data_IF_186496301374
#
_entry.id   IF_186496301374
#
_cell.length_a   1.000
_cell.length_b   1.000
_cell.length_c   1.000
_cell.angle_alpha   90.00
_cell.angle_beta   90.00
_cell.angle_gamma   90.00
#
_symmetry.space_group_name_H-M   'P 1'
#
loop_
_entity.id
_entity.type
_entity.pdbx_description
1 polymer ?
#
# COMPACT_ATOMS: atom_id res chain seq x y z
N UNK A 1 27.68 5.98 10.66
CA UNK A 1 26.26 5.49 9.84
C UNK A 1 25.95 6.52 8.64
N UNK A 2 25.27 5.41 7.96
CA UNK A 2 25.15 6.13 6.29
C UNK A 2 23.86 7.19 6.56
N UNK A 3 23.76 8.26 6.22
CA UNK A 3 22.33 8.99 6.52
C UNK A 3 21.56 8.42 5.33
N UNK A 4 21.84 7.68 4.26
CA UNK A 4 20.83 7.64 3.56
C UNK A 4 20.20 6.48 3.78
N UNK A 5 20.85 5.55 4.52
CA UNK A 5 19.91 4.49 5.56
C UNK A 5 19.34 4.77 6.60
N UNK A 6 19.40 6.00 6.80
CA UNK A 6 19.07 6.38 8.21
C UNK A 6 17.25 6.62 7.90
N UNK A 7 17.97 7.70 6.73
CA UNK A 7 16.81 8.37 6.02
C UNK A 7 15.59 7.62 5.19
N UNK A 8 16.22 6.74 5.01
CA UNK A 8 15.33 5.49 4.36
C UNK A 8 14.30 4.54 4.89
N UNK A 9 14.59 4.67 7.07
CA UNK A 9 13.85 3.82 7.55
C UNK A 9 13.16 5.15 8.35
N UNK A 10 13.32 6.34 8.49
CA UNK A 10 12.62 7.28 9.06
C UNK A 10 11.53 7.57 7.91
N UNK A 11 11.49 7.42 6.28
CA UNK A 11 10.97 7.48 5.38
C UNK A 11 9.72 6.69 5.69
N UNK A 12 10.19 5.36 5.63
CA UNK A 12 9.64 4.16 5.88
C UNK A 12 8.54 4.18 7.05
N UNK A 13 9.11 4.87 8.30
CA UNK A 13 7.89 4.89 9.16
C UNK A 13 6.58 6.25 8.98
N UNK A 14 7.34 7.00 8.62
CA UNK A 14 6.46 8.09 8.22
C UNK A 14 5.57 7.44 6.75
N UNK A 15 6.14 7.03 5.85
CA UNK A 15 4.78 6.87 4.77
C UNK A 15 4.12 5.71 5.25
N UNK A 16 4.30 4.66 6.36
CA UNK A 16 3.51 3.50 6.79
C UNK A 16 2.61 3.74 7.22
N UNK A 17 2.13 5.38 8.00
CA UNK A 17 1.23 5.95 8.27
C UNK A 17 0.21 6.38 7.11
N UNK A 18 0.59 6.54 6.13
CA UNK A 18 -0.19 7.25 5.19
C UNK A 18 -1.20 6.73 4.62
N UNK A 19 -1.28 5.53 4.24
CA UNK A 19 -2.29 4.36 4.16
C UNK A 19 -3.20 3.59 5.04
N UNK A 20 -2.61 3.40 5.98
CA UNK A 20 -3.68 3.42 6.94
C UNK A 20 -5.05 3.88 7.60
N UNK A 21 -4.98 5.71 7.66
CA UNK A 21 -6.33 6.23 7.88
C UNK A 21 -7.48 5.44 6.73
N UNK A 22 -6.59 5.88 5.78
CA UNK A 22 -7.97 5.22 4.15
C UNK A 22 -8.34 4.18 4.59
N UNK A 23 -7.45 3.03 4.98
CA UNK A 23 -8.10 1.75 5.04
C UNK A 23 -9.34 1.76 6.57
N UNK A 24 -8.61 2.56 7.42
CA UNK A 24 -9.55 2.69 8.95
C UNK A 24 -10.84 3.24 8.71
N UNK A 25 -10.57 4.34 7.76
CA UNK A 25 -11.89 5.03 7.33
C UNK A 25 -13.21 4.17 6.63
N UNK A 26 -12.57 3.27 5.37
CA UNK A 26 -13.49 2.80 4.68
C UNK A 26 -13.77 1.38 5.52
N UNK A 27 -13.24 0.81 6.95
CA UNK A 27 -13.41 -0.38 7.71
C UNK A 27 -14.49 0.69 8.71
N UNK A 28 -14.42 1.73 9.20
CA UNK A 28 -15.29 2.40 10.05
C UNK A 28 -16.76 2.86 9.91
N UNK A 29 -16.48 3.79 8.23
CA UNK A 29 -17.56 4.34 8.38
C UNK A 29 -18.72 3.30 7.12
N UNK A 30 -17.95 2.53 6.24
CA UNK A 30 -18.45 1.44 5.74
C UNK A 30 -18.90 2.23 4.06
N UNK A 31 -18.06 3.02 4.06
CA UNK A 31 -18.31 3.80 3.14
C UNK A 31 -17.00 3.87 2.00
N UNK A 32 -17.03 3.41 0.49
CA UNK A 32 -16.24 3.28 -0.60
C UNK A 32 -16.32 3.48 -1.90
N UNK A 33 -17.69 4.67 -2.25
CA UNK A 33 -17.64 4.77 -3.21
C UNK A 33 -17.25 5.87 -3.80
N UNK A 34 -16.65 6.76 -3.19
CA UNK A 34 -15.41 7.93 -3.35
C UNK A 34 -14.03 7.34 -3.61
N UNK A 35 -13.68 5.59 -3.35
CA UNK A 35 -12.76 5.60 -3.62
C UNK A 35 -12.54 4.49 -5.00
N UNK A 36 -11.69 4.69 -5.73
CA UNK A 36 -11.90 4.31 -7.54
C UNK A 36 -11.28 2.70 -7.06
N UNK A 37 -11.67 1.50 -7.42
CA UNK A 37 -11.06 0.13 -7.71
C UNK A 37 -10.37 0.05 -8.83
N UNK A 38 -10.40 0.78 -10.08
CA UNK A 38 -8.88 0.79 -10.49
C UNK A 38 -7.71 1.22 -10.45
N UNK A 39 -7.93 2.20 -9.70
CA UNK A 39 -6.66 2.74 -8.81
C UNK A 39 -6.13 2.04 -8.22
N UNK A 40 -6.95 0.99 -7.11
CA UNK A 40 -6.59 0.28 -6.09
C UNK A 40 -5.37 -1.12 -7.13
N UNK A 41 -6.13 -1.02 -8.17
CA UNK A 41 -5.60 -2.09 -8.99
C UNK A 41 -4.40 -2.10 -9.54
N UNK A 42 -4.27 -0.79 -10.39
CA UNK A 42 -2.82 -0.50 -11.21
C UNK A 42 -1.53 -0.14 -9.95
N UNK A 43 -2.23 0.27 -8.14
CA UNK A 43 -1.57 0.77 -7.32
C UNK A 43 -0.98 -0.79 -6.79
N UNK A 44 -1.71 -1.77 -6.70
CA UNK A 44 -1.10 -3.01 -6.25
C UNK A 44 -0.43 -3.60 -7.30
N UNK A 45 -0.46 -3.43 -8.63
CA UNK A 45 0.21 -3.97 -9.96
C UNK A 45 1.78 -3.30 -10.06
N UNK A 46 2.11 -1.70 -9.50
CA UNK A 46 2.85 -1.08 -9.61
C UNK A 46 3.87 -1.61 -8.33
N UNK A 47 3.17 -1.80 -6.91
CA UNK A 47 3.98 -1.46 -5.98
C UNK A 47 4.40 -3.45 -6.02
N UNK A 48 3.47 -4.04 -6.67
CA UNK A 48 4.57 -5.71 -6.71
C UNK A 48 5.57 -5.58 -7.59
N UNK A 49 5.11 -4.82 -8.82
CA UNK A 49 6.57 -4.42 -9.42
C UNK A 49 7.67 -3.78 -9.11
N UNK A 50 7.57 -3.02 -7.96
CA UNK A 50 8.59 -2.41 -7.18
C UNK A 50 9.31 -2.97 -6.30
N UNK A 51 8.18 -3.82 -5.92
CA UNK A 51 9.17 -4.97 -4.68
C UNK A 51 9.33 -6.08 -5.50
N UNK A 52 9.34 -6.54 -6.62
CA UNK A 52 10.53 -6.96 -7.75
C UNK A 52 11.73 -6.32 -7.70
N UNK A 53 11.54 -4.77 -8.40
CA UNK A 53 12.58 -4.18 -8.46
C UNK A 53 14.15 -3.70 -7.07
N UNK A 54 13.38 -4.03 -6.00
CA UNK A 54 13.77 -4.03 -4.82
C UNK A 54 14.72 -4.69 -4.33
N UNK A 55 13.66 -6.15 -4.30
CA UNK A 55 14.53 -7.61 -4.53
C UNK A 55 15.77 -7.63 -5.44
N UNK A 56 15.46 -6.85 -6.72
CA UNK A 56 16.87 -7.07 -7.60
C UNK A 56 18.25 -6.15 -6.87
N UNK A 57 17.93 -4.90 -6.54
CA UNK A 57 18.63 -4.30 -6.12
C UNK A 57 19.36 -4.72 -4.60
N UNK A 58 18.89 -5.62 -4.11
CA UNK A 58 19.36 -6.00 -2.47
C UNK A 58 18.54 -4.97 -1.23
N UNK A 59 17.51 -4.03 -1.93
CA UNK A 59 17.28 -2.74 -1.00
C UNK A 59 16.45 -3.24 0.33
N UNK A 60 17.26 -3.25 1.41
CA UNK A 60 16.35 -3.84 2.74
C UNK A 60 15.05 -3.30 3.31
N UNK A 61 14.75 -1.73 3.25
CA UNK A 61 14.26 -0.68 3.56
C UNK A 61 12.87 -0.30 2.38
N UNK A 62 13.47 -0.35 1.25
CA UNK A 62 12.67 -0.14 0.06
C UNK A 62 11.94 -1.70 -0.06
N UNK A 63 12.20 -3.03 0.19
CA UNK A 63 11.55 -4.49 0.32
C UNK A 63 10.47 -3.56 1.53
N UNK A 64 10.97 -3.77 2.32
CA UNK A 64 10.42 -3.56 3.88
C UNK A 64 8.59 -2.30 3.66
N UNK A 65 8.65 -1.31 2.71
CA UNK A 65 8.35 -0.25 2.51
C UNK A 65 7.51 -1.16 1.53
N UNK A 66 7.59 -1.72 0.18
CA UNK A 66 6.88 -2.66 -0.79
C UNK A 66 6.06 -3.36 -0.31
N UNK A 67 6.32 -4.18 0.47
CA UNK A 67 6.03 -5.09 1.30
C UNK A 67 4.38 -4.57 2.49
N UNK A 68 5.11 -3.40 3.18
CA UNK A 68 3.88 -2.92 3.97
C UNK A 68 2.64 -2.59 3.02
N UNK A 69 3.37 -1.59 2.04
CA UNK A 69 2.60 -0.82 1.44
C UNK A 69 1.55 -1.70 0.60
N UNK A 70 2.01 -2.79 -0.03
CA UNK A 70 1.35 -3.86 -0.54
C UNK A 70 0.02 -4.71 0.59
N UNK A 71 0.49 -4.76 1.55
CA UNK A 71 -0.28 -5.25 2.86
C UNK A 71 -1.87 -4.23 2.68
N UNK A 72 -1.15 -3.36 3.14
CA UNK A 72 -2.62 -1.91 3.28
C UNK A 72 -2.95 -2.07 1.37
N UNK A 73 -2.40 -1.31 1.07
CA UNK A 73 -3.42 -1.07 -0.32
C UNK A 73 -4.25 -2.79 -0.54
N UNK A 74 -3.88 -3.95 -0.40
CA UNK A 74 -4.25 -4.63 -0.75
C UNK A 74 -5.17 -5.44 -0.07
N UNK A 75 -4.98 -4.83 1.20
CA UNK A 75 -6.63 -5.35 2.00
C UNK A 75 -7.42 -3.78 1.59
N UNK A 76 -7.22 -3.05 1.26
CA UNK A 76 -8.15 -1.96 0.69
C UNK A 76 -8.73 -2.53 -0.86
N UNK A 77 -8.13 -3.02 -1.42
CA UNK A 77 -8.37 -3.49 -2.36
C UNK A 77 -9.66 -4.67 -2.64
N UNK A 78 -9.52 -5.49 -1.48
CA UNK A 78 -10.10 -6.94 -1.00
C UNK A 78 -11.35 -5.80 -0.55
N UNK A 79 -11.17 -5.50 0.41
CA UNK A 79 -12.82 -4.23 0.40
C UNK A 79 -13.27 -3.90 -0.68
N UNK A 80 -12.71 -3.28 -1.78
CA UNK A 80 -13.38 -2.78 -2.62
C UNK A 80 -14.18 -3.73 -3.64
N UNK A 81 -13.00 -4.61 -3.72
CA UNK A 81 -13.60 -6.10 -4.66
C UNK A 81 -14.74 -6.57 -3.81
N UNK A 82 -14.61 -6.99 -3.05
CA UNK A 82 -15.55 -7.77 -2.15
C UNK A 82 -17.42 -6.56 -2.07
N UNK A 83 -17.10 -5.48 -2.12
CA UNK A 83 -18.45 -4.67 -2.35
C UNK A 83 -19.12 -4.43 -3.71
N UNK A 84 -17.98 -4.26 -4.57
CA UNK A 84 -18.37 -4.61 -6.09
C UNK A 84 -19.25 -5.44 -6.21
N UNK A 85 -18.83 -7.02 -5.90
CA UNK A 85 -19.70 -7.86 -5.98
C UNK A 85 -20.94 -8.45 -5.60
N UNK A 86 -20.72 -7.60 -4.01
CA UNK A 86 -21.96 -7.14 -3.51
C UNK A 86 -23.04 -6.42 -4.13
N UNK A 87 -22.73 -5.05 -4.40
CA UNK A 87 -23.84 -4.20 -4.77
C UNK A 87 -23.88 -3.30 -6.41
N UNK A 88 -22.35 -3.79 -7.02
CA UNK A 88 -22.67 -3.71 -8.44
C UNK A 88 -23.54 -4.77 -9.51
#
# INVERSE_FOLDING_TARGET
MDIGYLAGWVGLGFGSLVAPPQLYRMIKTGRSRDVSLTTYIFLFIMMSGYLVHALYISAPVFIAAQIWGLIINGAILAILVKRKLKYG
#
